data_IF_598724005486
#
_entry.id   IF_598724005486
#
_cell.length_a   1.000
_cell.length_b   1.000
_cell.length_c   1.000
_cell.angle_alpha   90.00
_cell.angle_beta   90.00
_cell.angle_gamma   90.00
#
_symmetry.space_group_name_H-M   'P 1'
#
loop_
_entity.id
_entity.type
_entity.pdbx_description
1 polymer ?
#
# COMPACT_ATOMS: atom_id res chain seq x y z
N UNK A 1 8.15 9.60 -18.83
CA UNK A 1 8.09 9.09 -17.52
C UNK A 1 7.13 7.61 -17.68
N UNK A 2 7.82 6.59 -18.48
CA UNK A 2 7.87 5.42 -18.51
C UNK A 2 8.95 4.63 -18.65
N UNK A 3 9.44 3.97 -17.68
CA UNK A 3 10.60 2.34 -17.57
C UNK A 3 9.18 1.94 -17.67
N UNK A 4 9.31 1.21 -18.50
CA UNK A 4 7.97 0.33 -18.78
C UNK A 4 8.44 -0.88 -17.63
N UNK A 5 7.30 -1.60 -16.64
CA UNK A 5 7.79 -2.47 -15.57
C UNK A 5 8.87 -3.60 -16.14
N UNK A 6 9.17 -4.11 -17.78
CA UNK A 6 9.65 -4.49 -18.47
C UNK A 6 11.35 -4.56 -17.75
N UNK A 7 11.91 -3.32 -17.99
CA UNK A 7 12.85 -2.43 -17.63
C UNK A 7 13.61 -2.64 -16.27
N UNK A 8 12.44 -2.19 -15.41
CA UNK A 8 12.75 -2.81 -13.63
C UNK A 8 12.93 -4.22 -13.77
N UNK A 9 12.05 -5.33 -14.30
CA UNK A 9 12.20 -6.70 -13.92
C UNK A 9 13.46 -7.25 -14.38
N UNK A 10 13.62 -7.00 -15.78
CA UNK A 10 15.02 -7.61 -15.98
C UNK A 10 16.42 -6.78 -15.68
N UNK A 11 16.37 -5.58 -14.64
CA UNK A 11 16.83 -5.19 -14.29
C UNK A 11 17.24 -5.81 -12.82
N UNK A 12 15.96 -6.42 -12.15
CA UNK A 12 15.79 -7.29 -11.11
C UNK A 12 16.32 -8.42 -11.20
N UNK A 13 16.22 -9.19 -13.01
CA UNK A 13 16.56 -10.72 -13.01
C UNK A 13 18.28 -10.63 -13.32
N UNK A 14 18.52 -9.80 -13.34
CA UNK A 14 20.37 -9.25 -13.96
C UNK A 14 21.15 -10.40 -12.25
N UNK A 15 21.97 -10.94 -12.55
CA UNK A 15 22.59 -11.29 -11.78
C UNK A 15 23.57 -10.78 -11.02
N UNK A 16 23.89 -9.26 -11.64
CA UNK A 16 24.90 -8.29 -11.79
C UNK A 16 24.13 -7.50 -10.04
N UNK A 17 22.77 -7.22 -10.65
CA UNK A 17 22.00 -6.62 -9.69
C UNK A 17 20.98 -6.87 -8.57
N UNK A 18 20.65 -8.36 -8.84
CA UNK A 18 20.49 -9.21 -7.95
C UNK A 18 20.62 -9.62 -6.81
N UNK A 19 20.45 -10.08 -5.77
CA UNK A 19 20.84 -11.14 -4.69
C UNK A 19 22.50 -11.54 -5.02
N UNK A 20 23.12 -11.87 -4.31
CA UNK A 20 24.10 -12.60 -4.59
C UNK A 20 23.90 -13.73 -3.65
N UNK A 21 23.36 -15.11 -4.68
CA UNK A 21 22.96 -16.25 -3.68
C UNK A 21 24.12 -17.08 -3.01
N UNK A 22 25.34 -16.56 -3.14
CA UNK A 22 26.59 -17.19 -2.32
C UNK A 22 26.58 -15.92 -1.62
N UNK A 23 26.31 -14.83 -1.44
CA UNK A 23 26.79 -14.08 -0.40
C UNK A 23 25.46 -13.20 0.10
N UNK A 24 24.35 -14.06 0.51
CA UNK A 24 23.22 -13.67 0.89
C UNK A 24 22.91 -12.39 2.01
N UNK A 25 22.41 -11.31 1.32
CA UNK A 25 21.87 -10.26 3.05
C UNK A 25 20.82 -10.53 3.73
N UNK A 26 20.99 -9.30 4.72
CA UNK A 26 19.27 -9.57 5.74
C UNK A 26 18.11 -9.02 5.12
N UNK A 27 18.34 -9.09 3.97
CA UNK A 27 16.98 -8.39 3.09
C UNK A 27 15.79 -9.48 2.52
N UNK A 28 14.40 -9.05 2.33
CA UNK A 28 13.15 -10.04 2.16
C UNK A 28 14.09 -10.51 0.65
N UNK A 29 14.78 -9.83 -0.26
CA UNK A 29 14.90 -10.74 -1.79
C UNK A 29 15.96 -11.64 -1.41
N UNK A 30 16.57 -11.35 -0.13
CA UNK A 30 17.58 -12.37 0.04
C UNK A 30 17.36 -13.74 0.52
N UNK A 31 16.42 -13.72 1.69
CA UNK A 31 15.72 -14.51 1.90
C UNK A 31 14.92 -15.30 1.37
N UNK A 32 14.21 -14.92 -0.17
CA UNK A 32 13.41 -15.41 -0.83
C UNK A 32 14.10 -16.29 -1.77
N UNK A 33 15.74 -15.55 -2.24
CA UNK A 33 16.77 -16.47 -2.86
C UNK A 33 17.21 -17.58 -2.76
N UNK A 34 17.33 -17.38 -0.75
CA UNK A 34 18.05 -18.23 0.09
C UNK A 34 17.14 -19.65 -0.08
N UNK A 35 15.80 -19.33 0.85
CA UNK A 35 14.42 -20.30 0.90
C UNK A 35 13.71 -20.70 -0.44
N UNK A 36 13.46 -20.14 -1.22
CA UNK A 36 12.70 -20.31 -2.40
C UNK A 36 13.73 -20.87 -3.61
N UNK A 37 14.64 -20.11 -3.82
CA UNK A 37 15.23 -20.15 -5.65
C UNK A 37 16.32 -21.89 -5.24
N UNK A 38 17.25 -21.69 -3.87
CA UNK A 38 17.86 -22.60 -4.01
C UNK A 38 17.41 -23.96 -3.80
N UNK A 39 16.13 -24.33 -3.33
CA UNK A 39 14.75 -25.66 -2.88
C UNK A 39 14.53 -25.43 -4.47
N UNK A 40 14.28 -24.71 -5.49
CA UNK A 40 13.69 -24.55 -6.65
C UNK A 40 12.45 -24.42 -6.48
N UNK A 41 12.02 -24.09 -5.63
CA UNK A 41 10.22 -23.78 -5.33
C UNK A 41 10.36 -22.40 -6.50
N UNK A 42 10.59 -20.98 -6.37
CA UNK A 42 10.61 -20.53 -7.12
C UNK A 42 11.72 -19.97 -8.73
N UNK A 43 11.86 -19.55 -9.64
CA UNK A 43 12.81 -19.13 -10.59
C UNK A 43 13.00 -17.71 -10.49
N UNK A 44 14.18 -17.44 -11.00
CA UNK A 44 14.80 -15.66 -10.72
C UNK A 44 13.39 -15.24 -11.37
N UNK A 45 13.33 -15.63 -12.54
CA UNK A 45 12.10 -14.33 -13.25
C UNK A 45 10.70 -14.06 -11.88
N UNK A 46 10.58 -15.09 -11.08
CA UNK A 46 9.01 -15.10 -10.06
C UNK A 46 9.92 -13.75 -9.04
N UNK A 47 11.43 -14.25 -8.42
CA UNK A 47 11.67 -13.59 -7.47
C UNK A 47 11.73 -12.25 -7.94
N UNK A 48 12.21 -11.88 -8.86
CA UNK A 48 12.52 -11.00 -9.89
C UNK A 48 10.53 -9.80 -9.86
N UNK A 49 9.89 -10.75 -9.98
CA UNK A 49 8.38 -10.11 -10.57
C UNK A 49 8.15 -10.03 -8.72
N UNK A 50 8.47 -10.81 -7.65
CA UNK A 50 7.97 -10.26 -6.22
C UNK A 50 8.92 -8.77 -6.22
N UNK A 51 10.10 -8.97 -6.09
CA UNK A 51 11.13 -7.39 -5.82
C UNK A 51 10.39 -6.30 -6.85
N UNK A 52 9.48 -6.39 -7.92
CA UNK A 52 9.33 -5.50 -8.66
C UNK A 52 7.89 -5.55 -8.08
N UNK A 53 7.22 -5.99 -7.38
CA UNK A 53 5.79 -6.00 -6.54
C UNK A 53 6.13 -5.17 -5.72
N UNK A 54 7.17 -5.28 -4.66
CA UNK A 54 7.29 -4.62 -3.45
C UNK A 54 7.93 -3.47 -3.86
N UNK A 55 8.91 -3.09 -4.57
CA UNK A 55 9.07 -1.91 -5.03
C UNK A 55 8.03 -0.91 -5.43
N UNK A 56 6.83 -1.25 -6.26
CA UNK A 56 5.90 -0.93 -6.98
C UNK A 56 4.75 -0.34 -5.64
N UNK A 57 4.51 -1.10 -4.94
CA UNK A 57 3.81 -1.20 -4.01
C UNK A 57 4.12 -0.43 -2.53
N UNK A 58 5.50 -0.33 -2.54
CA UNK A 58 5.89 0.43 -1.24
C UNK A 58 6.78 2.06 -1.80
N UNK A 59 7.47 2.11 -2.46
CA UNK A 59 7.62 3.06 -3.51
C UNK A 59 6.71 4.43 -3.42
N UNK A 60 5.28 4.27 -4.36
CA UNK A 60 4.77 5.35 -4.47
C UNK A 60 3.53 5.66 -3.44
N UNK A 61 3.36 4.76 -2.71
CA UNK A 61 2.34 4.71 -1.70
C UNK A 61 3.09 5.70 -0.59
N UNK A 62 4.39 5.12 -0.80
CA UNK A 62 4.78 5.50 0.84
C UNK A 62 5.20 6.87 0.73
N UNK A 63 6.32 7.34 -0.80
CA UNK A 63 6.55 8.47 -0.86
C UNK A 63 5.39 9.47 -1.08
N UNK A 64 3.99 9.33 -1.41
CA UNK A 64 3.02 10.15 -1.52
C UNK A 64 2.37 10.64 0.11
N UNK A 65 2.11 9.31 0.78
CA UNK A 65 1.73 9.28 1.90
C UNK A 65 2.94 10.20 2.66
N UNK A 66 3.79 10.29 2.75
CA UNK A 66 4.94 11.25 3.68
C UNK A 66 4.67 12.75 2.92
N UNK A 67 4.58 12.90 1.67
CA UNK A 67 4.44 14.35 1.39
C UNK A 67 2.97 14.56 1.69
N UNK A 68 2.18 14.02 1.50
CA UNK A 68 0.84 14.74 1.38
C UNK A 68 0.00 14.61 3.25
N UNK A 69 0.76 13.73 3.64
CA UNK A 69 0.92 13.48 5.37
C UNK A 69 1.50 14.83 6.11
N UNK A 70 2.90 15.22 5.61
CA UNK A 70 3.41 16.79 5.62
C UNK A 70 2.80 17.89 5.39
N UNK A 71 2.51 17.52 4.25
CA UNK A 71 1.54 18.70 3.73
C UNK A 71 -0.15 19.53 4.94
N UNK A 72 -0.28 18.38 5.00
CA UNK A 72 -1.16 18.17 6.28
C UNK A 72 -1.04 18.75 7.47
N UNK A 73 -0.20 18.25 7.57
CA UNK A 73 0.64 18.74 9.27
C UNK A 73 0.56 19.86 9.15
N UNK A 74 1.80 20.62 8.02
CA UNK A 74 1.61 22.37 8.14
C UNK A 74 0.93 23.00 7.85
N UNK A 75 -0.49 22.53 6.87
CA UNK A 75 -1.28 22.93 7.08
C UNK A 75 -2.34 23.27 8.35
N UNK A 76 -2.23 22.35 9.25
CA UNK A 76 -2.74 22.41 10.33
C UNK A 76 -1.59 22.40 12.09
N UNK A 77 -0.96 23.89 12.26
CA UNK A 77 0.24 23.78 12.59
C UNK A 77 -0.42 23.81 14.45
N UNK A 78 -0.97 23.94 14.94
CA UNK A 78 -1.77 23.53 16.19
C UNK A 78 -1.70 22.12 16.36
N UNK A 79 -1.90 21.24 15.25
CA UNK A 79 -1.86 19.77 15.28
C UNK A 79 -0.44 18.92 15.45
N UNK A 80 0.07 19.63 14.38
CA UNK A 80 1.55 19.52 14.16
C UNK A 80 2.46 19.70 15.69
N UNK A 81 1.92 20.70 16.49
CA UNK A 81 2.73 21.51 17.66
C UNK A 81 2.26 20.36 18.91
N UNK A 82 1.10 19.63 19.05
CA UNK A 82 0.53 18.76 19.56
C UNK A 82 1.54 17.31 19.22
N UNK A 83 1.63 16.92 18.30
CA UNK A 83 2.20 15.53 18.06
C UNK A 83 3.61 16.05 18.65
N UNK A 84 4.38 17.01 18.09
CA UNK A 84 5.66 17.67 18.58
C UNK A 84 6.05 17.44 20.11
N UNK A 85 5.13 18.36 20.35
CA UNK A 85 5.38 18.59 21.71
C UNK A 85 5.13 18.15 22.59
N UNK A 86 3.75 16.85 22.78
CA UNK A 86 3.33 16.10 23.47
C UNK A 86 4.11 14.71 23.76
N UNK A 87 5.03 14.41 23.05
CA UNK A 87 6.07 13.50 23.90
C UNK A 87 5.20 11.33 23.93
N UNK A 88 4.11 12.03 23.59
CA UNK A 88 3.40 10.37 23.55
C UNK A 88 3.31 9.46 22.40
N UNK A 89 3.60 8.06 22.33
CA UNK A 89 3.30 8.02 20.83
C UNK A 89 2.36 7.17 20.31
N UNK A 90 1.38 7.22 21.69
CA UNK A 90 0.02 7.18 21.33
C UNK A 90 -0.79 8.28 19.94
N UNK A 91 -0.24 9.38 20.55
CA UNK A 91 -0.57 10.83 20.01
C UNK A 91 -0.11 10.33 18.40
N UNK A 92 1.20 10.29 18.11
CA UNK A 92 2.03 9.51 17.02
C UNK A 92 0.96 8.53 16.45
N UNK A 93 0.96 7.74 16.70
CA UNK A 93 -0.09 6.39 16.34
C UNK A 93 -1.96 6.85 16.12
N UNK A 94 -2.46 7.62 16.54
CA UNK A 94 -3.58 8.27 16.96
C UNK A 94 -3.49 9.43 15.06
N UNK A 95 -2.23 9.87 14.73
CA UNK A 95 -1.94 10.79 13.81
C UNK A 95 -1.64 10.33 12.47
N UNK A 96 -1.59 8.71 12.56
CA UNK A 96 -0.95 8.08 11.29
C UNK A 96 -1.94 7.83 11.24
N UNK A 97 -3.14 6.81 11.76
CA UNK A 97 -3.80 6.49 11.93
C UNK A 97 -5.42 7.92 10.90
N UNK A 98 -5.14 8.57 11.86
CA UNK A 98 -6.02 9.45 10.94
C UNK A 98 -5.56 10.30 10.02
N UNK A 99 -4.52 10.50 9.17
CA UNK A 99 -4.07 10.83 8.16
C UNK A 99 -4.23 9.80 7.03
N UNK A 100 -4.22 8.42 7.79
CA UNK A 100 -4.58 7.57 6.53
C UNK A 100 -5.70 7.47 5.98
N UNK A 101 -6.64 7.33 7.28
CA UNK A 101 -8.09 8.00 6.83
C UNK A 101 -8.45 8.99 6.14
N UNK A 102 -7.58 10.25 6.24
CA UNK A 102 -7.55 11.43 5.72
C UNK A 102 -7.31 11.70 4.08
N UNK A 103 -6.07 11.15 4.17
CA UNK A 103 -5.74 10.94 2.86
C UNK A 103 -5.58 9.74 1.87
N UNK A 104 -6.39 9.75 0.60
CA UNK A 104 -6.20 8.52 0.11
C UNK A 104 -5.66 8.52 -1.21
N UNK A 105 -4.67 7.48 -0.93
CA UNK A 105 -3.39 7.36 -2.14
C UNK A 105 -4.00 6.68 -3.02
N UNK A 106 -4.50 5.45 -2.74
CA UNK A 106 -5.16 4.24 -3.51
C UNK A 106 -6.33 4.55 -4.45
N UNK A 107 -6.45 5.26 -5.18
CA UNK A 107 -7.74 5.08 -6.03
C UNK A 107 -7.94 4.12 -7.08
N UNK A 108 -7.42 2.85 -6.81
CA UNK A 108 -7.79 1.96 -7.84
C UNK A 108 -7.71 0.78 -7.35
N UNK A 109 -8.08 0.59 -5.99
CA UNK A 109 -8.39 -0.81 -5.41
C UNK A 109 -8.70 -2.09 -6.16
N UNK A 110 -8.00 -2.86 -6.00
CA UNK A 110 -7.86 -4.05 -6.96
C UNK A 110 -9.34 -4.15 -7.49
N UNK A 111 -9.46 -3.96 -9.09
CA UNK A 111 -10.39 -4.26 -10.29
C UNK A 111 -11.13 -5.97 -9.90
N UNK A 112 -12.17 -6.29 -8.83
CA UNK A 112 -12.55 -7.38 -8.96
C UNK A 112 -13.53 -7.94 -10.18
N UNK A 113 -13.12 -8.92 -10.38
CA UNK A 113 -14.25 -9.72 -11.57
C UNK A 113 -15.51 -10.75 -11.27
N UNK A 114 -16.38 -10.11 -11.13
CA UNK A 114 -17.39 -11.02 -11.01
C UNK A 114 -17.22 -12.50 -11.66
N UNK A 115 -17.30 -13.21 -10.60
CA UNK A 115 -17.88 -15.32 -10.89
C UNK A 115 -19.07 -15.21 -11.60
N UNK A 116 -19.82 -14.62 -10.97
CA UNK A 116 -21.61 -14.69 -11.34
C UNK A 116 -22.58 -13.63 -10.79
N UNK A 117 -23.90 -13.83 -11.54
CA UNK A 117 -24.00 -12.23 -11.34
C UNK A 117 -24.67 -12.10 -10.14
N UNK A 118 -23.56 -10.99 -10.00
CA UNK A 118 -24.57 -10.77 -7.97
C UNK A 118 -25.04 -9.12 -7.66
N UNK A 119 -25.74 -8.85 -6.86
CA UNK A 119 -26.15 -7.24 -6.64
C UNK A 119 -25.31 -6.79 -5.46
N UNK A 120 -24.68 -5.62 -5.64
CA UNK A 120 -24.13 -4.87 -4.62
C UNK A 120 -24.20 -3.10 -4.55
N UNK A 121 -24.80 -3.24 -3.42
CA UNK A 121 -25.78 -1.86 -3.20
C UNK A 121 -26.28 -1.08 -4.10
N UNK A 122 -27.32 -2.21 -4.22
CA UNK A 122 -28.56 -1.99 -5.00
C UNK A 122 -28.21 -1.93 -6.54
N UNK A 123 -27.19 -2.91 -7.31
CA UNK A 123 -26.64 -2.52 -8.44
C UNK A 123 -25.91 -3.86 -9.14
N UNK A 124 -26.73 -4.56 -10.24
CA UNK A 124 -26.73 -5.56 -10.69
C UNK A 124 -25.22 -6.25 -11.41
N UNK A 125 -24.47 -6.25 -10.82
CA UNK A 125 -22.68 -6.55 -11.43
C UNK A 125 -22.75 -8.23 -11.81
N UNK A 126 -22.75 -7.97 -13.48
CA UNK A 126 -22.97 -9.23 -14.41
C UNK A 126 -21.07 -9.99 -13.96
N UNK A 127 -21.85 -11.68 -14.78
CA UNK A 127 -20.46 -12.46 -14.69
C UNK A 127 -19.17 -11.92 -15.66
N UNK A 128 -18.39 -12.24 -15.56
CA UNK A 128 -17.14 -11.45 -16.32
C UNK A 128 -16.98 -9.97 -16.10
N UNK A 129 -18.07 -9.18 -15.33
CA UNK A 129 -17.98 -7.59 -15.74
C UNK A 129 -17.00 -7.45 -14.59
N UNK A 130 -15.71 -6.46 -14.72
CA UNK A 130 -14.90 -5.85 -13.63
C UNK A 130 -15.90 -4.92 -12.71
N UNK A 131 -15.95 -4.96 -11.31
CA UNK A 131 -16.62 -4.39 -10.60
C UNK A 131 -16.08 -2.65 -10.32
N UNK A 132 -17.31 -1.94 -10.78
CA UNK A 132 -16.82 -0.53 -11.40
C UNK A 132 -16.09 0.22 -9.90
N UNK A 133 -15.04 0.85 -10.13
CA UNK A 133 -14.18 1.07 -8.81
C UNK A 133 -14.55 1.86 -8.12
N UNK A 134 -14.18 1.50 -6.55
CA UNK A 134 -15.05 1.61 -5.39
C UNK A 134 -14.76 3.62 -5.29
N UNK A 135 -15.56 4.36 -5.97
CA UNK A 135 -15.28 5.98 -5.94
C UNK A 135 -15.36 6.09 -4.51
N UNK A 136 -14.68 6.18 -3.36
CA UNK A 136 -14.83 7.15 -2.33
C UNK A 136 -15.80 8.26 -2.54
N UNK A 137 -16.70 8.51 -1.68
CA UNK A 137 -16.95 9.95 -1.94
C UNK A 137 -16.33 10.88 -1.58
N UNK A 138 -15.74 11.89 -2.49
CA UNK A 138 -14.95 13.26 -2.09
C UNK A 138 -15.23 13.54 -0.94
N UNK A 139 -13.67 13.59 -0.09
CA UNK A 139 -14.09 14.07 1.28
C UNK A 139 -14.26 15.46 1.45
N UNK A 140 -15.08 16.28 0.50
CA UNK A 140 -15.79 17.94 0.57
C UNK A 140 -16.33 18.00 1.56
N UNK A 141 -15.64 17.91 2.86
CA UNK A 141 -16.69 17.99 3.94
C UNK A 141 -16.25 17.30 4.91
N UNK A 142 -15.17 16.18 4.90
CA UNK A 142 -14.56 16.19 5.99
C UNK A 142 -13.73 16.25 6.97
N UNK A 143 -14.06 17.14 8.26
CA UNK A 143 -12.35 17.86 8.61
C UNK A 143 -11.30 16.82 9.36
N UNK A 144 -9.71 17.10 9.30
CA UNK A 144 -8.76 16.52 9.79
C UNK A 144 -9.42 16.47 11.99
N UNK A 145 -9.57 15.57 11.79
CA UNK A 145 -9.80 15.03 13.56
C UNK A 145 -8.58 15.41 14.31
N UNK A 146 -8.69 15.85 15.49
CA UNK A 146 -7.23 16.01 16.38
C UNK A 146 -7.08 14.93 16.61
N UNK A 147 -5.67 14.41 17.08
CA UNK A 147 -4.98 13.37 17.38
C UNK A 147 -5.64 13.09 18.46
N UNK A 148 -6.37 13.71 19.49
CA UNK A 148 -6.83 13.23 21.15
C UNK A 148 -8.33 12.74 20.89
N UNK A 149 -8.84 12.97 19.93
CA UNK A 149 -10.39 12.52 19.72
C UNK A 149 -10.46 11.34 19.64
N UNK A 150 -9.49 10.43 19.77
CA UNK A 150 -9.83 8.79 20.08
C UNK A 150 -10.47 8.06 18.57
N UNK A 151 -9.87 7.71 18.31
CA UNK A 151 -10.29 6.91 16.97
C UNK A 151 -11.13 5.58 17.40
N UNK A 152 -12.23 5.77 17.20
CA UNK A 152 -13.01 4.26 17.07
C UNK A 152 -12.81 4.09 15.46
N UNK A 153 -12.42 2.61 15.72
CA UNK A 153 -11.65 2.07 14.20
C UNK A 153 -12.85 2.08 13.50
N UNK A 154 -12.60 2.94 12.97
CA UNK A 154 -13.27 2.98 10.95
C UNK A 154 -12.80 1.80 10.31
N UNK A 155 -12.99 0.64 9.78
CA UNK A 155 -12.44 -0.52 8.96
C UNK A 155 -11.80 0.38 8.28
N UNK A 156 -10.38 0.55 7.67
CA UNK A 156 -9.40 1.03 6.70
C UNK A 156 -9.20 0.66 5.95
N UNK A 157 -10.01 0.18 4.37
CA UNK A 157 -9.86 -1.33 3.59
C UNK A 157 -8.71 -0.80 2.58
N UNK A 158 -7.67 0.45 2.67
CA UNK A 158 -6.92 0.36 2.15
C UNK A 158 -5.37 -0.61 2.03
N UNK A 159 -5.50 -1.52 3.04
CA UNK A 159 -4.79 -3.11 3.11
C UNK A 159 -5.35 -4.06 2.64
N UNK A 160 -6.93 -3.78 2.05
CA UNK A 160 -7.24 -4.77 1.44
C UNK A 160 -8.20 -5.88 2.65
N UNK A 161 -9.06 -5.77 2.15
CA UNK A 161 -10.22 -6.79 3.25
C UNK A 161 -10.12 -7.89 3.11
N UNK A 162 -9.97 -8.56 3.98
CA UNK A 162 -10.34 -10.33 4.45
C UNK A 162 -9.90 -11.70 3.43
N UNK A 163 -9.77 -10.93 2.09
CA UNK A 163 -9.76 -12.35 0.83
C UNK A 163 -8.13 -12.28 0.42
N UNK A 164 -7.10 -11.83 1.11
CA UNK A 164 -5.40 -11.92 1.08
C UNK A 164 -4.40 -12.54 1.71
N UNK A 165 -5.58 -13.23 2.57
CA UNK A 165 -4.69 -14.51 3.51
C UNK A 165 -4.96 -15.93 3.41
N UNK A 166 -5.15 -16.16 2.28
CA UNK A 166 -5.81 -17.90 1.58
C UNK A 166 -4.10 -18.18 0.67
#
# INVERSE_FOLDING_TARGET
>A
MVTRYADVRALLADPRVSVDVAEPGDDVLSRLAVEQYRTGAMTRGEIATMGQLLLVAGHDTTANMIALGTSVLLAHPEQLAAIRDGGDPALVAGAVEELLRYLSITHTEARRVAREDLVVGGQVIRRGRRSPPFRRPSPTGERLRSPQEGTRPIPYCSTGSASRRA
#
